data_IF_014804390643
#
_entry.id   IF_014804390643
#
_cell.length_a   1.000
_cell.length_b   1.000
_cell.length_c   1.000
_cell.angle_alpha   90.00
_cell.angle_beta   90.00
_cell.angle_gamma   90.00
#
_symmetry.space_group_name_H-M   'P 1'
#
loop_
_entity.id
_entity.type
_entity.pdbx_description
1 polymer ?
#
# COMPACT_ATOMS: atom_id res chain seq x y z
N UNK A 1 -11.64 -3.70 -18.05
CA UNK A 1 -10.60 -3.57 -19.60
C UNK A 1 -9.69 -4.09 -18.84
N UNK A 2 -8.64 -4.37 -20.24
CA UNK A 2 -7.48 -5.02 -19.75
C UNK A 2 -6.30 -3.42 -19.61
N UNK A 3 -5.72 -3.76 -18.49
CA UNK A 3 -4.52 -2.98 -18.00
C UNK A 3 -3.65 -2.65 -18.80
N UNK A 4 -3.43 -1.74 -19.73
CA UNK A 4 -2.01 -1.71 -20.71
C UNK A 4 -1.09 -0.95 -20.02
N UNK A 5 -0.08 -1.63 -20.23
CA UNK A 5 1.06 -1.28 -19.83
C UNK A 5 2.30 -1.15 -20.82
N UNK A 6 3.50 -0.11 -20.89
CA UNK A 6 4.03 -0.12 -21.97
C UNK A 6 5.53 0.26 -21.19
N UNK A 7 5.47 0.72 -19.83
CA UNK A 7 6.90 1.45 -19.07
C UNK A 7 7.87 -0.22 -18.80
N UNK A 8 7.65 -1.15 -19.27
CA UNK A 8 8.61 -2.29 -19.62
C UNK A 8 9.39 -2.28 -20.42
N UNK A 9 9.02 -2.12 -21.60
CA UNK A 9 9.38 -1.66 -23.03
C UNK A 9 9.90 -0.32 -23.13
N UNK A 10 10.00 0.73 -22.76
CA UNK A 10 10.04 1.62 -22.53
C UNK A 10 11.35 2.00 -21.93
N UNK A 11 11.72 1.31 -20.87
CA UNK A 11 12.57 1.12 -20.05
C UNK A 11 13.42 0.20 -20.11
N UNK A 12 13.49 -0.84 -20.58
CA UNK A 12 14.20 -2.26 -20.83
C UNK A 12 14.00 -2.89 -22.53
N UNK A 13 13.14 -2.36 -23.25
CA UNK A 13 13.18 -3.38 -23.88
C UNK A 13 14.11 -3.40 -25.35
N UNK A 14 15.51 -2.50 -25.19
CA UNK A 14 16.16 -2.61 -25.82
C UNK A 14 17.58 -3.78 -25.39
N UNK A 15 17.26 -3.73 -24.01
CA UNK A 15 18.52 -4.39 -22.69
C UNK A 15 18.08 -5.96 -22.78
N UNK A 16 16.52 -5.85 -22.06
CA UNK A 16 15.89 -7.00 -21.84
C UNK A 16 14.90 -7.20 -22.13
N UNK A 17 14.82 -7.48 -23.16
CA UNK A 17 13.25 -7.37 -24.29
C UNK A 17 11.96 -8.71 -23.90
N UNK A 18 12.53 -9.36 -23.68
CA UNK A 18 11.89 -10.55 -22.92
C UNK A 18 11.22 -10.55 -21.80
N UNK A 19 11.94 -9.91 -20.45
CA UNK A 19 11.62 -9.20 -19.41
C UNK A 19 10.46 -7.96 -19.42
N UNK A 20 11.00 -7.32 -20.62
CA UNK A 20 10.08 -6.16 -21.02
C UNK A 20 8.38 -6.50 -21.53
N UNK A 21 8.84 -7.50 -22.13
CA UNK A 21 7.53 -8.32 -22.85
C UNK A 21 6.62 -8.84 -21.76
N UNK A 22 7.44 -9.74 -20.50
CA UNK A 22 6.86 -10.15 -19.61
C UNK A 22 6.07 -9.13 -18.51
N UNK A 23 6.79 -8.31 -18.41
CA UNK A 23 6.11 -7.46 -17.39
C UNK A 23 5.00 -6.61 -17.91
N UNK A 24 5.12 -5.69 -19.46
CA UNK A 24 4.02 -5.02 -20.24
C UNK A 24 2.37 -6.12 -20.22
N UNK A 25 2.88 -7.55 -20.82
CA UNK A 25 2.04 -8.50 -21.25
C UNK A 25 0.99 -9.10 -20.58
N UNK A 26 2.30 -9.76 -19.71
CA UNK A 26 1.09 -11.06 -18.79
C UNK A 26 1.32 -10.63 -17.69
N UNK A 27 2.02 -9.37 -16.68
CA UNK A 27 1.84 -9.34 -15.40
C UNK A 27 0.31 -7.90 -15.19
N UNK A 28 1.19 -7.14 -16.33
CA UNK A 28 -0.21 -5.82 -16.36
C UNK A 28 -1.45 -6.18 -17.21
N UNK A 29 -1.02 -7.10 -18.52
CA UNK A 29 -2.13 -7.54 -19.42
C UNK A 29 -2.85 -8.37 -18.82
N UNK A 30 -2.48 -9.29 -18.18
CA UNK A 30 -2.87 -10.39 -17.90
C UNK A 30 -3.22 -10.86 -16.28
N UNK A 31 -1.77 -10.26 -15.66
CA UNK A 31 -2.11 -10.90 -14.38
C UNK A 31 -3.23 -9.49 -13.49
N UNK A 32 -2.74 -8.12 -13.46
CA UNK A 32 -3.38 -7.19 -13.05
C UNK A 32 -5.21 -6.96 -14.07
N UNK A 33 -5.14 -7.53 -15.41
CA UNK A 33 -6.48 -7.51 -15.86
C UNK A 33 -7.51 -8.36 -15.14
N UNK A 34 -7.31 -9.25 -14.23
CA UNK A 34 -8.11 -10.33 -13.53
C UNK A 34 -9.49 -9.14 -12.54
N UNK A 35 -9.66 -8.44 -13.31
CA UNK A 35 -10.60 -7.84 -12.26
C UNK A 35 -11.52 -8.54 -11.29
N UNK A 36 -12.70 -9.51 -12.42
CA UNK A 36 -13.24 -10.23 -11.75
C UNK A 36 -13.27 -11.25 -10.82
N UNK A 37 -11.70 -11.89 -10.62
CA UNK A 37 -11.48 -12.23 -9.25
C UNK A 37 -11.09 -11.63 -8.73
N UNK A 38 -9.92 -10.30 -7.88
CA UNK A 38 -9.97 -9.58 -7.35
C UNK A 38 -9.51 -8.44 -7.97
N UNK A 39 -10.35 -6.99 -7.09
CA UNK A 39 -9.99 -5.89 -7.83
C UNK A 39 -8.56 -5.38 -7.89
N UNK A 40 -8.69 -4.29 -8.32
CA UNK A 40 -7.99 -3.49 -9.08
C UNK A 40 -7.40 -2.19 -7.66
N UNK A 41 -8.07 -2.63 -6.74
CA UNK A 41 -8.10 -1.66 -5.58
C UNK A 41 -7.36 -2.80 -4.44
N UNK A 42 -8.05 -3.99 -4.55
CA UNK A 42 -7.20 -4.79 -3.54
C UNK A 42 -5.87 -5.51 -3.98
N UNK A 43 -5.51 -5.40 -5.32
CA UNK A 43 -4.14 -5.79 -5.78
C UNK A 43 -3.19 -5.15 -5.69
N UNK A 44 -3.53 -3.45 -5.53
CA UNK A 44 -2.53 -2.20 -5.16
C UNK A 44 -2.59 -2.63 -4.07
N UNK A 45 -3.33 -2.84 -3.16
CA UNK A 45 -3.14 -3.16 -1.70
C UNK A 45 -1.73 -3.97 -1.38
N UNK A 46 -2.28 -5.18 -1.86
CA UNK A 46 -1.33 -6.52 -1.62
C UNK A 46 -0.26 -6.01 -2.16
N UNK A 47 -0.26 -5.91 -3.27
CA UNK A 47 1.68 -4.74 -4.30
C UNK A 47 2.40 -4.23 -3.28
N UNK A 48 1.39 -3.24 -2.39
CA UNK A 48 2.37 -2.21 -1.87
C UNK A 48 2.82 -2.83 -0.29
N UNK A 49 2.15 -3.73 0.19
CA UNK A 49 2.16 -4.52 1.50
C UNK A 49 3.48 -5.69 1.51
N UNK A 50 3.26 -6.04 -0.25
CA UNK A 50 4.70 -7.13 -0.27
C UNK A 50 5.58 -5.80 -0.76
N UNK A 51 5.97 -5.14 -1.12
CA UNK A 51 7.14 -4.33 -1.29
C UNK A 51 7.52 -3.63 -0.15
N UNK A 52 6.38 -3.14 0.76
CA UNK A 52 7.01 -2.62 1.89
C UNK A 52 7.77 -3.69 3.09
N UNK A 53 7.00 -5.12 2.51
CA UNK A 53 7.69 -6.15 3.77
C UNK A 53 8.81 -6.54 3.30
N UNK A 54 9.20 -6.56 1.98
CA UNK A 54 10.59 -6.45 1.91
C UNK A 54 11.18 -5.29 1.74
N UNK A 55 11.02 -4.25 1.84
CA UNK A 55 11.84 -3.05 1.75
C UNK A 55 12.37 -2.04 0.86
N UNK A 56 11.57 -2.74 -0.53
CA UNK A 56 11.21 -2.19 -1.40
C UNK A 56 10.91 -0.76 -1.56
N UNK A 57 11.15 0.59 -1.38
CA UNK A 57 10.40 1.33 -0.82
C UNK A 57 11.29 2.99 -2.02
N UNK A 58 11.27 2.31 -3.23
CA UNK A 58 12.12 3.02 -4.44
C UNK A 58 10.72 3.97 -5.03
N UNK A 59 11.15 4.20 -6.07
CA UNK A 59 10.29 5.09 -7.37
C UNK A 59 9.16 3.67 -7.48
N UNK A 60 9.50 2.59 -7.99
CA UNK A 60 8.50 1.10 -7.76
C UNK A 60 7.26 1.35 -6.77
N UNK A 61 7.82 1.63 -5.51
CA UNK A 61 6.67 1.55 -4.19
C UNK A 61 5.61 2.90 -4.86
N UNK A 62 6.94 4.09 -4.66
CA UNK A 62 5.75 5.21 -4.77
C UNK A 62 4.96 5.23 -5.99
N UNK A 63 5.11 4.95 -7.31
CA UNK A 63 4.25 4.25 -8.09
C UNK A 63 3.02 3.36 -7.96
N UNK A 64 3.35 2.47 -7.13
CA UNK A 64 2.28 1.48 -6.66
C UNK A 64 0.90 2.00 -5.21
N UNK A 65 1.78 2.99 -4.71
CA UNK A 65 1.35 4.03 -3.64
C UNK A 65 0.02 5.39 -4.57
N UNK A 66 0.75 5.17 -5.54
CA UNK A 66 -0.13 6.46 -6.54
C UNK A 66 -1.34 5.50 -7.27
N UNK A 67 -0.98 4.30 -7.29
CA UNK A 67 -1.95 3.42 -8.28
C UNK A 67 -2.48 3.38 -7.83
N UNK A 68 -2.61 2.82 -6.15
CA UNK A 68 -3.87 2.39 -4.83
C UNK A 68 -4.65 3.29 -4.32
N UNK A 69 -3.90 4.66 -4.67
CA UNK A 69 -4.66 5.98 -4.54
C UNK A 69 -5.55 6.14 -5.50
N UNK A 70 -5.42 6.18 -6.59
CA UNK A 70 -6.04 6.02 -7.87
C UNK A 70 -7.06 5.12 -8.46
N UNK A 71 -7.04 3.74 -7.34
CA UNK A 71 -7.98 2.77 -7.54
C UNK A 71 -8.47 2.35 -6.49
N UNK A 72 -8.58 3.55 -5.32
CA UNK A 72 -9.59 3.96 -4.73
C UNK A 72 -9.68 3.82 -3.32
N UNK A 73 -8.03 3.59 -2.92
CA UNK A 73 -7.51 3.76 -1.50
C UNK A 73 -7.39 4.89 -0.71
N UNK A 74 -8.12 5.23 0.17
CA UNK A 74 -8.07 6.28 0.65
C UNK A 74 -6.91 6.41 1.90
N UNK A 75 -6.44 7.58 2.12
CA UNK A 75 -5.63 8.26 3.21
C UNK A 75 -5.82 7.41 4.57
N UNK A 76 -6.98 7.47 5.34
CA UNK A 76 -7.48 6.42 6.27
C UNK A 76 -6.91 4.92 6.24
N UNK A 77 -7.36 4.54 5.07
CA UNK A 77 -6.79 3.16 4.73
C UNK A 77 -5.41 3.23 4.59
N UNK A 78 -5.14 3.75 3.67
CA UNK A 78 -3.61 3.06 3.58
C UNK A 78 -2.65 3.39 4.56
N UNK A 79 -3.29 4.11 6.03
CA UNK A 79 -2.57 4.49 6.93
C UNK A 79 -2.73 3.29 8.05
N UNK A 80 -4.10 2.55 8.10
CA UNK A 80 -3.92 1.50 8.65
C UNK A 80 -3.48 0.19 8.07
N UNK A 81 -3.71 0.22 6.81
CA UNK A 81 -2.79 -0.82 6.01
C UNK A 81 -1.41 -0.83 6.37
N UNK A 82 -0.41 0.52 6.59
CA UNK A 82 0.45 0.20 6.28
C UNK A 82 0.74 -0.04 8.06
N UNK A 83 0.15 0.81 9.08
CA UNK A 83 0.44 0.50 10.68
C UNK A 83 0.02 -1.15 10.54
N UNK A 84 -1.06 -1.65 10.50
CA UNK A 84 -1.01 -3.29 10.80
C UNK A 84 0.36 -4.05 10.10
N UNK A 85 0.41 -3.75 9.06
CA UNK A 85 1.96 -4.56 7.85
C UNK A 85 2.54 -4.17 8.76
N UNK A 86 3.14 -3.15 9.72
CA UNK A 86 4.41 -3.10 10.33
C UNK A 86 4.89 -3.87 11.31
N UNK A 87 3.25 -4.40 12.39
CA UNK A 87 3.48 -5.33 13.00
C UNK A 87 4.15 -6.87 12.92
N UNK A 88 4.00 -7.10 11.21
CA UNK A 88 4.43 -8.11 10.45
C UNK A 88 5.77 -8.00 9.72
N UNK A 89 5.74 -6.85 9.39
CA UNK A 89 7.01 -6.69 8.25
C UNK A 89 8.43 -6.25 9.05
N UNK A 90 7.97 -5.23 10.35
CA UNK A 90 9.25 -4.63 11.24
C UNK A 90 9.00 -2.88 11.11
N UNK A 91 8.66 -2.41 11.55
CA UNK A 91 8.58 -1.01 12.34
C UNK A 91 9.33 0.20 11.23
N UNK A 92 10.82 -0.03 11.26
CA UNK A 92 11.66 0.50 10.22
C UNK A 92 10.99 0.48 8.82
N UNK A 93 10.63 -0.31 8.26
CA UNK A 93 10.04 -0.40 7.02
C UNK A 93 9.02 0.42 6.81
N UNK A 94 7.80 0.24 7.79
CA UNK A 94 6.98 0.53 7.86
C UNK A 94 6.94 2.58 7.93
N UNK A 95 7.86 3.02 8.35
CA UNK A 95 8.89 4.32 8.60
C UNK A 95 8.92 4.60 7.26
N UNK A 96 9.88 4.25 6.43
CA UNK A 96 10.08 4.29 5.34
C UNK A 96 8.85 4.23 4.16
N UNK A 97 7.84 3.49 4.26
CA UNK A 97 6.59 3.58 3.84
C UNK A 97 5.78 4.65 4.05
N UNK A 98 5.38 5.18 5.16
CA UNK A 98 4.93 6.56 5.56
C UNK A 98 5.33 7.79 5.02
N UNK A 99 6.78 7.85 5.02
CA UNK A 99 7.17 8.73 4.33
C UNK A 99 6.85 8.82 2.79
N UNK A 100 7.06 7.96 2.09
CA UNK A 100 6.43 8.34 0.81
C UNK A 100 4.79 7.95 0.60
N UNK A 101 4.07 6.94 1.55
CA UNK A 101 2.75 7.64 1.69
C UNK A 101 2.02 8.83 1.71
N UNK A 102 2.76 9.66 2.70
CA UNK A 102 2.27 11.13 2.77
C UNK A 102 2.48 11.78 1.71
N UNK A 103 3.72 11.72 1.15
CA UNK A 103 3.50 12.36 -0.31
C UNK A 103 2.67 12.30 -1.11
N UNK A 104 2.33 11.28 -1.17
CA UNK A 104 1.12 10.52 -2.58
C UNK A 104 -0.18 11.28 -2.01
N UNK A 105 -0.56 11.33 -0.51
CA UNK A 105 -1.50 11.62 -0.12
C UNK A 105 -2.13 12.91 0.56
N UNK A 106 -0.99 13.73 0.11
CA UNK A 106 -0.67 15.03 0.88
C UNK A 106 -1.57 16.26 0.45
N UNK A 107 -2.73 15.93 -0.68
CA UNK A 107 -3.98 16.65 -1.04
C UNK A 107 -4.87 16.43 -0.37
N UNK A 108 -4.98 15.30 0.41
CA UNK A 108 -5.74 15.38 1.56
C UNK A 108 -5.98 15.57 2.96
N UNK A 109 -4.59 15.98 3.33
CA UNK A 109 -4.49 16.58 4.30
C UNK A 109 -5.23 17.93 4.40
N UNK A 110 -5.40 18.84 3.62
CA UNK A 110 -6.65 19.59 3.63
C UNK A 110 -7.77 19.70 3.63
N UNK A 111 -8.23 18.52 3.22
CA UNK A 111 -9.51 18.29 3.17
C UNK A 111 -10.21 17.67 4.59
N UNK A 112 -9.07 17.17 5.33
CA UNK A 112 -9.54 16.27 6.53
C UNK A 112 -9.21 17.44 7.58
N UNK A 113 -8.51 18.40 6.88
CA UNK A 113 -8.74 19.45 8.37
C UNK A 113 -9.95 20.23 8.47
N UNK A 114 -10.89 20.39 7.36
CA UNK A 114 -12.26 20.52 7.32
C UNK A 114 -13.56 19.44 8.33
N UNK A 115 -12.93 18.13 8.47
CA UNK A 115 -13.87 17.35 8.95
C UNK A 115 -13.59 16.68 10.16
N UNK A 116 -12.59 17.35 10.91
CA UNK A 116 -12.37 17.35 12.20
C UNK A 116 -12.98 18.08 13.61
N UNK A 117 -14.47 16.99 13.48
CA UNK A 117 -15.47 17.10 14.01
C UNK A 117 -15.87 15.56 14.26
N UNK A 118 -15.31 14.69 14.61
CA UNK A 118 -15.88 13.49 14.77
C UNK A 118 -15.42 12.57 16.08
N UNK A 119 -15.96 12.66 17.30
CA UNK A 119 -15.48 11.87 18.52
C UNK A 119 -15.03 10.59 18.03
N UNK A 120 -13.64 10.38 18.23
CA UNK A 120 -13.50 9.02 18.36
C UNK A 120 -14.49 8.40 19.58
N UNK A 121 -15.17 7.73 19.25
CA UNK A 121 -15.25 6.59 20.82
C UNK A 121 -14.29 6.18 21.18
N UNK A 122 -14.02 6.34 22.67
CA UNK A 122 -12.73 6.13 23.60
C UNK A 122 -12.87 4.31 23.56
N UNK A 123 -12.81 3.61 22.89
CA UNK A 123 -12.99 2.81 23.01
C UNK A 123 -11.91 2.03 24.31
N UNK A 124 -10.85 2.62 24.60
CA UNK A 124 -9.59 2.37 25.95
C UNK A 124 -10.33 2.15 27.33
N UNK A 125 -11.47 3.22 27.63
CA UNK A 125 -12.39 3.06 28.37
C UNK A 125 -12.96 1.70 28.97
N UNK A 126 -12.75 0.99 28.15
CA UNK A 126 -13.92 -0.90 28.09
C UNK A 126 -12.66 -1.89 28.37
N UNK A 127 -11.30 -1.65 28.35
CA UNK A 127 -10.44 -2.77 28.70
C UNK A 127 -9.54 -2.48 30.22
N UNK A 128 -10.41 -4.10 31.02
CA UNK A 128 -9.88 -3.41 32.10
C UNK A 128 -8.96 -3.87 32.42
N UNK A 129 -8.03 -3.42 33.30
CA UNK A 129 -6.62 -3.82 33.11
C UNK A 129 -6.20 -5.05 34.24
N UNK A 130 -5.96 -5.93 32.84
CA UNK A 130 -5.56 -7.12 32.99
C UNK A 130 -4.28 -7.30 34.33
N UNK A 131 -4.22 -7.70 34.98
CA UNK A 131 -2.89 -7.71 36.41
C UNK A 131 -1.84 -8.53 35.43
N UNK A 132 -0.91 -7.98 34.86
CA UNK A 132 0.62 -8.05 34.33
C UNK A 132 1.10 -8.92 35.81
N UNK A 133 1.03 -10.12 35.66
CA UNK A 133 1.82 -11.37 36.36
C UNK A 133 1.66 -12.69 35.79
N UNK A 134 2.87 -12.42 35.00
CA UNK A 134 3.58 -13.94 34.31
C UNK A 134 4.77 -13.93 35.44
N UNK A 135 4.36 -14.95 36.37
CA UNK A 135 5.81 -15.51 36.68
C UNK A 135 6.75 -16.51 35.77
N UNK A 136 8.05 -15.65 35.59
CA UNK A 136 9.04 -16.65 35.23
C UNK A 136 9.36 -17.74 36.19
N UNK A 137 9.41 -18.78 35.51
CA UNK A 137 10.13 -20.19 36.07
C UNK A 137 10.63 -20.96 34.68
#
# INVERSE_FOLDING_TARGET
>A
MAVKQTAGREALGKFAPKFAELNDDVLFGQGWSREDKLSLRDRSIVTVVALMAQGLTDSSFQYHLTTAKNNGVTKTEIAEILTHAAFYAGWPKAWAAFRMAKEVWAEDDAADAKAKHHSIPQIWEQIPPEPLCLPFV
#
